data_IF_780450903816
#
_entry.id   IF_780450903816
#
_cell.length_a   1.000
_cell.length_b   1.000
_cell.length_c   1.000
_cell.angle_alpha   90.00
_cell.angle_beta   90.00
_cell.angle_gamma   90.00
#
_symmetry.space_group_name_H-M   'P 1'
#
loop_
_entity.id
_entity.type
_entity.pdbx_description
1 polymer ?
#
# COMPACT_ATOMS: atom_id res chain seq x y z
N UNK A 1 3.65 29.27 -0.23
CA UNK A 1 2.85 28.15 -0.98
C UNK A 1 1.33 27.90 -0.04
N UNK A 2 1.83 27.46 0.99
CA UNK A 2 0.76 27.32 2.18
C UNK A 2 -0.34 28.63 2.32
N UNK A 3 0.46 29.49 2.96
CA UNK A 3 -0.29 31.14 2.92
C UNK A 3 -0.87 31.63 2.18
N UNK A 4 -0.69 31.22 0.31
CA UNK A 4 -1.02 31.95 -0.51
C UNK A 4 -2.54 31.23 -0.93
N UNK A 5 -2.41 29.13 -0.50
CA UNK A 5 -3.21 28.86 -0.72
C UNK A 5 -4.34 28.82 0.29
N UNK A 6 -4.33 29.24 1.35
CA UNK A 6 -4.98 29.42 1.95
C UNK A 6 -5.42 30.56 2.77
N UNK A 7 -5.06 31.35 2.02
CA UNK A 7 -5.13 32.88 2.07
C UNK A 7 -4.52 33.69 3.42
N UNK A 8 -3.42 33.49 3.48
CA UNK A 8 -3.74 33.91 5.17
C UNK A 8 -2.41 34.83 5.22
N UNK A 9 -1.94 35.75 6.06
CA UNK A 9 -0.58 36.11 6.50
C UNK A 9 0.23 36.10 7.61
N UNK A 10 1.47 35.05 7.66
CA UNK A 10 1.63 34.81 8.74
C UNK A 10 2.71 36.06 9.47
N UNK A 11 2.08 35.90 11.19
CA UNK A 11 2.93 37.09 12.19
C UNK A 11 3.88 36.21 12.89
N UNK A 12 4.79 36.61 12.98
CA UNK A 12 6.21 36.43 13.76
C UNK A 12 6.37 37.11 14.91
N UNK A 13 7.17 36.13 16.09
CA UNK A 13 7.60 37.23 16.80
C UNK A 13 9.00 38.21 16.36
N UNK A 14 9.19 38.89 17.06
CA UNK A 14 10.71 39.36 16.78
C UNK A 14 11.27 38.71 17.76
N UNK A 15 13.12 38.98 16.84
CA UNK A 15 14.00 38.03 17.46
C UNK A 15 14.62 39.14 18.92
N UNK A 16 14.27 38.38 20.51
CA UNK A 16 14.45 38.88 21.16
C UNK A 16 13.43 39.15 22.31
N UNK A 17 12.26 39.23 21.38
CA UNK A 17 11.07 39.98 22.29
C UNK A 17 10.35 38.84 22.84
N UNK A 18 10.80 38.21 24.41
CA UNK A 18 10.34 37.43 24.84
C UNK A 18 8.95 37.79 25.29
N UNK A 19 8.37 38.76 25.71
CA UNK A 19 7.61 39.40 26.20
C UNK A 19 6.30 39.04 25.45
N UNK A 20 6.59 38.61 23.64
CA UNK A 20 5.59 38.83 22.57
C UNK A 20 4.79 37.04 23.05
N UNK A 21 5.57 36.33 23.84
CA UNK A 21 5.53 34.76 23.87
C UNK A 21 4.86 34.34 25.29
N UNK A 22 3.98 35.32 26.60
CA UNK A 22 3.59 35.63 27.14
C UNK A 22 2.07 34.46 26.99
N UNK A 23 1.11 34.57 26.09
CA UNK A 23 -0.01 33.86 25.90
C UNK A 23 0.38 32.56 25.30
N UNK A 24 1.34 32.02 24.62
CA UNK A 24 1.46 31.05 24.21
C UNK A 24 1.66 30.29 25.68
N UNK A 25 2.89 30.55 26.39
CA UNK A 25 3.37 29.43 27.51
C UNK A 25 2.26 29.27 28.15
N UNK A 26 0.99 30.52 28.52
CA UNK A 26 0.11 29.93 29.62
C UNK A 26 -0.84 29.35 29.12
N UNK A 27 -0.98 29.10 27.53
CA UNK A 27 -1.84 28.57 26.81
C UNK A 27 -0.83 26.75 26.90
N UNK A 28 -0.04 26.62 26.84
CA UNK A 28 0.82 25.41 27.26
C UNK A 28 0.51 24.83 28.26
N UNK A 29 0.81 25.43 29.54
CA UNK A 29 0.13 25.39 30.76
C UNK A 29 -1.03 24.59 30.85
N UNK A 30 -1.90 25.34 30.28
CA UNK A 30 -3.40 25.28 30.57
C UNK A 30 -3.74 23.85 29.42
N UNK A 31 -2.99 23.91 28.39
CA UNK A 31 -3.20 22.82 27.95
C UNK A 31 -2.81 21.04 28.58
N UNK A 32 -1.45 21.53 29.08
CA UNK A 32 -1.27 20.61 29.56
C UNK A 32 -1.90 19.91 30.80
N UNK A 33 -2.76 20.97 32.15
CA UNK A 33 -3.80 20.82 32.27
C UNK A 33 -5.26 20.17 32.24
N UNK A 34 -5.47 20.10 31.02
CA UNK A 34 -6.46 19.98 30.25
C UNK A 34 -6.56 18.69 29.53
N UNK A 35 -5.53 18.54 28.75
CA UNK A 35 -5.57 17.58 28.12
C UNK A 35 -4.53 16.37 28.30
N UNK A 36 -3.48 16.88 28.84
CA UNK A 36 -2.51 15.34 29.16
C UNK A 36 -2.39 15.12 30.80
N UNK A 37 -3.20 15.42 31.49
CA UNK A 37 -3.39 14.72 33.14
C UNK A 37 -4.51 13.57 32.75
N UNK A 38 -6.10 14.18 31.92
CA UNK A 38 -6.51 13.46 31.42
C UNK A 38 -6.34 12.20 30.32
N UNK A 39 -4.91 12.59 29.75
CA UNK A 39 -4.35 11.22 29.10
C UNK A 39 -3.46 10.04 29.89
N UNK A 40 -3.12 10.80 30.83
CA UNK A 40 -2.34 9.70 31.88
C UNK A 40 -3.65 8.61 32.48
N UNK A 41 -4.50 9.03 32.82
CA UNK A 41 -5.68 8.01 33.27
C UNK A 41 -5.76 7.24 32.17
N UNK A 42 -5.64 7.11 31.06
CA UNK A 42 -5.48 6.08 29.66
C UNK A 42 -4.61 5.39 29.23
N UNK A 43 -4.80 4.10 28.84
CA UNK A 43 -4.04 3.32 28.12
C UNK A 43 -3.50 3.63 26.42
N UNK A 44 -3.23 3.42 26.01
CA UNK A 44 -3.14 3.81 24.24
C UNK A 44 -2.47 2.60 24.04
N UNK A 45 -2.62 2.12 23.24
CA UNK A 45 -1.77 0.69 22.28
C UNK A 45 -0.55 1.34 21.30
N UNK A 46 -1.10 2.32 20.33
CA UNK A 46 -0.81 3.34 18.96
C UNK A 46 -0.67 4.60 19.37
N UNK A 47 -0.15 5.40 18.82
CA UNK A 47 -0.31 6.81 17.88
C UNK A 47 -1.45 7.27 17.51
N UNK A 48 -1.70 6.50 16.92
CA UNK A 48 -3.08 6.23 16.05
C UNK A 48 -4.42 6.53 17.28
N UNK A 49 -4.52 5.66 17.81
CA UNK A 49 -5.62 5.88 19.20
C UNK A 49 -5.25 7.09 20.02
N UNK A 50 -4.25 7.43 20.42
CA UNK A 50 -3.62 8.25 21.02
C UNK A 50 -4.22 9.44 20.18
N UNK A 51 -4.10 9.55 19.12
CA UNK A 51 -4.09 11.07 18.36
C UNK A 51 -5.41 11.16 18.07
N UNK A 52 -6.69 9.79 18.03
CA UNK A 52 -7.83 9.73 17.82
C UNK A 52 -8.60 10.67 18.87
N UNK A 53 -8.26 9.95 19.96
CA UNK A 53 -8.15 10.63 21.47
C UNK A 53 -8.32 11.99 21.71
N UNK A 54 -6.85 12.29 21.41
CA UNK A 54 -7.04 14.17 21.59
C UNK A 54 -7.32 14.74 20.36
N UNK A 55 -7.76 14.08 19.36
CA UNK A 55 -9.15 14.46 18.59
C UNK A 55 -10.32 15.03 19.30
N UNK A 56 -10.30 14.39 19.97
CA UNK A 56 -11.78 13.92 20.37
C UNK A 56 -11.99 14.79 21.85
N UNK A 57 -10.92 15.29 22.92
CA UNK A 57 -10.56 15.57 24.04
C UNK A 57 -10.62 17.59 23.54
N UNK A 58 -9.83 17.63 22.33
CA UNK A 58 -9.63 18.83 22.27
C UNK A 58 -11.11 19.51 21.49
N UNK A 59 -12.02 18.39 20.94
CA UNK A 59 -13.70 18.83 21.00
C UNK A 59 -14.38 19.20 21.76
N UNK A 60 -14.21 18.16 22.81
CA UNK A 60 -14.94 18.36 23.84
C UNK A 60 -14.72 19.67 24.86
N UNK A 61 -13.65 19.77 24.85
CA UNK A 61 -12.83 21.12 25.48
C UNK A 61 -13.84 22.81 24.49
N UNK A 62 -13.93 22.61 23.81
CA UNK A 62 -14.73 23.65 22.97
C UNK A 62 -15.80 24.14 23.27
N UNK A 63 -16.72 22.62 24.05
CA UNK A 63 -17.98 22.95 24.38
C UNK A 63 -17.35 23.52 26.26
N UNK A 64 -16.75 22.92 27.26
CA UNK A 64 -16.52 23.49 28.30
C UNK A 64 -15.76 24.54 28.74
N UNK A 65 -14.99 25.08 28.20
CA UNK A 65 -14.14 26.63 27.78
C UNK A 65 -15.22 27.63 27.46
N UNK A 66 -15.53 28.62 28.12
CA UNK A 66 -15.58 29.89 28.43
C UNK A 66 -14.83 30.45 26.88
N UNK A 67 -15.80 31.30 26.62
CA UNK A 67 -14.61 31.90 25.27
C UNK A 67 -14.57 33.71 25.98
N UNK A 68 -12.95 33.80 25.68
CA UNK A 68 -12.33 34.80 26.52
C UNK A 68 -13.26 35.90 26.26
N UNK A 69 -13.62 36.58 25.14
CA UNK A 69 -14.26 37.94 25.17
C UNK A 69 -15.84 38.13 25.01
N UNK A 70 -16.42 36.70 25.18
CA UNK A 70 -17.78 36.41 25.40
C UNK A 70 -17.98 35.61 26.63
N UNK A 71 -18.32 36.55 27.58
CA UNK A 71 -19.18 36.16 28.94
C UNK A 71 -19.84 35.53 28.58
N UNK A 72 -20.08 34.32 29.41
CA UNK A 72 -21.37 33.20 29.27
C UNK A 72 -21.67 32.27 28.31
N UNK A 73 -20.88 32.58 27.11
CA UNK A 73 -20.61 31.55 25.99
C UNK A 73 -19.45 30.22 26.11
N UNK A 74 -19.45 29.19 25.12
CA UNK A 74 -18.33 28.20 25.37
C UNK A 74 -18.24 28.71 24.08
N UNK A 75 -16.79 27.86 23.65
CA UNK A 75 -15.58 28.24 22.43
C UNK A 75 -16.78 27.62 21.70
N UNK A 76 -17.33 26.89 21.33
CA UNK A 76 -18.60 26.07 20.78
C UNK A 76 -19.40 26.43 20.48
N UNK A 77 -20.09 27.40 20.76
CA UNK A 77 -21.31 28.48 20.26
C UNK A 77 -21.27 29.19 19.69
N UNK A 78 -19.55 29.90 20.08
CA UNK A 78 -18.91 31.26 19.09
C UNK A 78 -18.55 30.77 17.89
N UNK A 79 -18.15 29.44 17.56
CA UNK A 79 -17.75 28.90 16.60
C UNK A 79 -18.67 28.87 15.52
N UNK A 80 -20.04 28.06 16.60
CA UNK A 80 -21.21 28.35 15.26
C UNK A 80 -21.69 29.21 14.60
N UNK A 81 -21.81 30.18 15.76
CA UNK A 81 -21.98 31.88 15.06
C UNK A 81 -21.40 32.36 14.28
N UNK A 82 -20.51 31.81 14.72
CA UNK A 82 -19.05 32.78 13.21
C UNK A 82 -19.32 31.95 11.60
N UNK A 83 -19.35 30.67 12.13
CA UNK A 83 -19.35 29.90 10.72
C UNK A 83 -20.08 30.19 9.89
N UNK A 84 -21.48 30.82 9.90
CA UNK A 84 -22.21 31.47 9.20
C UNK A 84 -21.47 32.58 8.07
N UNK A 85 -20.32 33.03 8.51
CA UNK A 85 -19.85 34.41 8.28
C UNK A 85 -18.36 33.77 7.54
N UNK A 86 -17.74 32.54 7.53
CA UNK A 86 -16.55 31.99 7.30
C UNK A 86 -16.65 31.39 5.94
N UNK A 87 -15.35 31.42 5.24
CA UNK A 87 -15.47 31.26 3.91
C UNK A 87 -15.16 29.86 3.67
N UNK A 88 -15.83 28.94 2.66
CA UNK A 88 -15.85 27.34 2.73
C UNK A 88 -14.29 26.91 2.44
N UNK A 89 -14.15 26.21 3.41
CA UNK A 89 -12.67 25.47 3.59
C UNK A 89 -12.67 24.67 2.11
N UNK A 90 -10.86 25.45 1.37
CA UNK A 90 -10.67 24.99 0.51
C UNK A 90 -10.14 23.61 0.06
N UNK A 91 -9.88 23.33 -1.12
CA UNK A 91 -8.92 22.00 -0.78
C UNK A 91 -7.38 21.78 -0.17
N UNK A 92 -7.93 20.79 0.62
CA UNK A 92 -6.62 20.37 1.44
C UNK A 92 -5.51 20.50 0.24
N UNK A 93 -4.34 21.43 1.77
CA UNK A 93 -2.69 21.58 0.87
C UNK A 93 -2.34 20.53 1.11
N UNK A 94 -1.88 20.28 -0.32
CA UNK A 94 -0.71 18.85 -0.60
C UNK A 94 0.21 19.35 -0.26
N UNK A 95 0.66 19.23 1.49
CA UNK A 95 2.41 19.47 1.96
C UNK A 95 3.30 17.94 1.85
N UNK A 96 4.26 18.51 0.85
CA UNK A 96 5.52 17.46 0.58
C UNK A 96 6.75 18.03 0.02
N UNK A 97 7.70 17.55 0.99
CA UNK A 97 8.89 18.28 0.44
C UNK A 97 9.46 17.35 -0.93
N UNK A 98 9.70 18.25 -2.18
CA UNK A 98 10.16 17.22 -3.66
C UNK A 98 11.34 17.37 -3.39
N UNK A 99 12.09 16.08 -3.84
CA UNK A 99 13.66 15.98 -4.15
C UNK A 99 13.57 15.01 -5.56
N UNK A 100 14.81 15.39 -6.47
CA UNK A 100 14.83 14.82 -7.70
C UNK A 100 15.75 13.27 -6.82
N UNK A 101 15.32 12.49 -7.22
CA UNK A 101 16.19 11.27 -6.85
C UNK A 101 16.94 9.99 -7.81
N UNK A 102 18.06 9.79 -7.88
CA UNK A 102 18.47 8.68 -9.28
C UNK A 102 17.98 7.22 -8.47
N UNK A 103 17.75 6.49 -9.52
CA UNK A 103 17.11 5.01 -9.10
C UNK A 103 18.54 4.69 -9.21
N UNK A 104 19.08 3.63 -8.32
CA UNK A 104 20.24 2.78 -8.30
C UNK A 104 19.80 1.38 -9.25
N UNK A 105 20.91 1.09 -9.34
CA UNK A 105 20.91 -0.67 -10.02
C UNK A 105 19.94 -1.44 -9.49
N UNK A 106 20.12 -1.29 -8.24
CA UNK A 106 18.77 -2.50 -7.54
C UNK A 106 18.01 -2.21 -7.35
N UNK A 107 17.56 -0.82 -7.99
CA UNK A 107 15.46 -0.24 -8.04
C UNK A 107 15.57 0.25 -6.85
N UNK A 108 15.92 0.98 -6.54
CA UNK A 108 16.03 1.69 -4.90
C UNK A 108 16.17 3.19 -5.22
N UNK A 109 16.08 3.93 -4.60
CA UNK A 109 15.75 5.63 -4.26
C UNK A 109 15.70 6.18 -2.79
N UNK A 110 16.95 6.75 -2.63
CA UNK A 110 17.51 7.08 -1.23
C UNK A 110 16.84 8.45 -1.04
N UNK A 111 15.95 8.36 0.49
CA UNK A 111 15.54 9.68 0.97
C UNK A 111 15.29 9.30 2.29
N UNK A 112 16.05 10.49 2.65
CA UNK A 112 15.73 10.81 4.52
C UNK A 112 16.65 9.73 4.66
N UNK A 113 18.11 9.55 4.43
CA UNK A 113 18.99 8.09 5.10
C UNK A 113 18.38 6.75 4.76
N UNK A 114 17.15 6.89 4.30
CA UNK A 114 16.72 5.50 4.42
C UNK A 114 16.18 4.92 2.60
N UNK A 115 16.21 3.64 2.17
CA UNK A 115 15.82 3.18 0.74
C UNK A 115 14.90 2.86 0.60
N UNK A 116 14.09 3.68 -0.48
CA UNK A 116 12.46 2.38 -1.00
C UNK A 116 13.09 1.81 -2.44
N UNK A 117 12.08 0.55 -2.52
CA UNK A 117 12.39 0.28 -3.71
C UNK A 117 11.62 0.89 -4.76
N UNK A 118 11.74 0.87 -5.87
CA UNK A 118 11.03 1.36 -7.30
C UNK A 118 10.76 0.39 -8.27
N UNK A 119 9.50 0.23 -8.67
CA UNK A 119 9.38 -0.52 -10.35
C UNK A 119 10.47 -0.98 -11.09
N UNK A 120 11.27 -2.08 -11.59
CA UNK A 120 12.63 -2.18 -12.18
C UNK A 120 12.81 -1.58 -13.29
N UNK A 121 11.24 -1.33 -14.17
CA UNK A 121 11.68 -0.32 -15.33
C UNK A 121 12.37 1.27 -15.00
N UNK A 122 12.32 1.65 -13.82
CA UNK A 122 12.90 3.35 -13.51
C UNK A 122 14.32 2.71 -13.57
N UNK A 123 15.27 1.85 -12.93
CA UNK A 123 16.66 1.47 -12.77
C UNK A 123 17.26 2.28 -13.52
N UNK A 124 18.28 3.06 -12.66
CA UNK A 124 18.93 4.45 -13.61
C UNK A 124 18.78 5.67 -14.15
N UNK A 125 17.25 5.41 -13.73
CA UNK A 125 16.58 6.87 -14.29
C UNK A 125 16.34 7.57 -13.26
N UNK A 126 16.06 8.90 -13.56
CA UNK A 126 15.89 9.92 -12.44
C UNK A 126 14.59 10.22 -12.21
N UNK A 127 13.79 10.55 -10.90
CA UNK A 127 12.54 10.60 -10.68
C UNK A 127 12.19 11.40 -9.79
N UNK A 128 11.09 11.69 -9.31
CA UNK A 128 10.47 12.39 -8.49
C UNK A 128 10.37 12.08 -6.73
N UNK A 129 11.08 12.45 -5.77
CA UNK A 129 10.63 11.85 -4.66
C UNK A 129 9.95 12.62 -3.19
N UNK A 130 8.97 12.08 -3.05
CA UNK A 130 7.72 13.54 -2.47
C UNK A 130 7.34 12.79 -1.42
N UNK A 131 8.35 13.56 -0.03
CA UNK A 131 7.86 13.10 1.25
C UNK A 131 7.20 13.62 2.00
N UNK A 132 5.96 12.84 2.52
CA UNK A 132 5.00 13.44 3.71
C UNK A 132 5.41 12.99 4.94
N UNK A 133 4.79 13.67 5.66
CA UNK A 133 4.49 13.17 7.36
C UNK A 133 4.78 12.07 7.66
N UNK A 134 3.98 11.26 7.04
CA UNK A 134 3.66 9.01 7.17
C UNK A 134 4.60 8.37 6.61
N UNK A 135 4.39 8.40 4.80
CA UNK A 135 4.87 7.89 3.10
C UNK A 135 5.57 8.94 3.11
N UNK A 136 5.96 8.27 1.89
CA UNK A 136 6.94 8.44 0.85
C UNK A 136 6.64 8.03 -0.62
N UNK A 137 6.12 8.96 -1.58
CA UNK A 137 5.47 8.33 -2.97
C UNK A 137 6.83 9.13 -3.81
N UNK A 138 6.92 8.22 -5.10
CA UNK A 138 7.84 8.17 -6.26
C UNK A 138 6.86 8.39 -7.17
N UNK A 139 7.52 9.63 -8.45
CA UNK A 139 6.96 9.48 -9.34
C UNK A 139 7.49 10.01 -10.79
N UNK A 140 7.43 9.11 -11.56
CA UNK A 140 7.64 9.56 -12.74
C UNK A 140 6.96 10.06 -13.84
N UNK A 141 7.41 11.17 -15.02
CA UNK A 141 6.77 11.55 -15.76
C UNK A 141 5.01 11.77 -15.36
N UNK A 142 4.93 12.48 -14.20
CA UNK A 142 3.83 12.90 -13.58
C UNK A 142 3.20 11.72 -13.28
N UNK A 143 3.27 10.68 -12.84
CA UNK A 143 2.43 9.18 -12.32
C UNK A 143 3.38 8.44 -11.38
N UNK A 144 2.55 8.28 -10.31
CA UNK A 144 2.91 7.81 -9.19
C UNK A 144 3.47 6.25 -9.62
N UNK A 145 4.54 5.55 -9.18
CA UNK A 145 5.13 4.77 -9.56
C UNK A 145 5.34 3.65 -8.49
N UNK A 146 5.84 4.43 -6.71
CA UNK A 146 5.83 3.62 -5.55
C UNK A 146 5.38 4.82 -4.62
N UNK A 147 5.03 3.78 -4.04
CA UNK A 147 4.37 4.38 -2.39
C UNK A 147 4.82 3.49 -0.58
N UNK A 148 5.16 4.39 0.21
CA UNK A 148 5.88 3.67 0.85
C UNK A 148 5.15 3.94 2.38
N UNK A 149 5.00 3.19 3.70
CA UNK A 149 5.11 4.27 4.64
C UNK A 149 6.81 4.78 4.95
N UNK A 150 6.94 5.98 5.44
CA UNK A 150 7.91 6.22 5.99
C UNK A 150 8.40 5.99 6.99
N UNK A 151 9.57 5.34 6.89
CA UNK A 151 10.61 4.96 7.70
C UNK A 151 10.94 5.69 8.63
N UNK A 152 10.94 5.73 10.18
CA UNK A 152 11.42 6.70 10.90
C UNK A 152 13.03 6.58 11.56
N UNK A 153 14.15 5.67 11.50
CA UNK A 153 14.67 5.76 11.83
C UNK A 153 16.54 5.33 10.51
N UNK A 154 17.26 5.25 10.64
CA UNK A 154 18.18 5.55 9.83
C UNK A 154 18.85 4.35 8.85
N UNK A 155 18.83 4.03 7.93
CA UNK A 155 19.90 2.86 7.26
C UNK A 155 18.69 2.40 7.27
N UNK A 156 17.30 2.20 7.09
CA UNK A 156 16.67 0.98 6.99
C UNK A 156 16.13 1.23 5.05
N UNK A 157 15.85 0.10 5.17
CA UNK A 157 15.30 -0.59 3.82
C UNK A 157 13.91 -1.00 3.65
N UNK A 158 12.88 -0.45 2.79
CA UNK A 158 11.63 -0.38 2.52
C UNK A 158 11.39 -1.09 1.01
N UNK A 159 11.22 -3.08 1.26
CA UNK A 159 10.92 -3.15 -0.21
C UNK A 159 9.79 -3.73 -0.53
N UNK A 160 8.82 -3.59 -1.94
CA UNK A 160 7.90 -3.95 -2.58
C UNK A 160 8.52 -5.24 -2.74
N UNK A 161 8.27 -6.30 -3.02
CA UNK A 161 8.58 -7.22 -3.50
C UNK A 161 8.27 -7.51 -5.40
N UNK A 162 6.91 -6.89 -5.32
CA UNK A 162 5.95 -6.33 -6.73
C UNK A 162 6.97 -5.85 -7.92
N UNK A 163 7.43 -4.75 -7.49
CA UNK A 163 8.62 -4.00 -8.14
C UNK A 163 9.48 -5.05 -8.73
N UNK A 164 9.90 -5.48 -8.32
CA UNK A 164 10.98 -6.43 -9.56
C UNK A 164 10.28 -7.63 -9.74
N UNK A 165 8.85 -8.12 -10.38
CA UNK A 165 8.21 -9.13 -10.97
C UNK A 165 8.77 -9.25 -12.15
N UNK A 166 9.03 -8.06 -12.80
CA UNK A 166 9.32 -8.05 -14.31
C UNK A 166 10.95 -8.43 -14.32
N UNK A 167 11.89 -8.54 -13.81
CA UNK A 167 12.82 -8.86 -13.31
C UNK A 167 13.09 -10.59 -13.08
N UNK A 168 12.18 -10.68 -12.12
CA UNK A 168 12.04 -12.26 -11.78
C UNK A 168 11.71 -13.19 -13.21
N UNK A 169 10.65 -12.87 -13.81
CA UNK A 169 10.15 -13.19 -15.15
C UNK A 169 11.43 -13.52 -16.04
N UNK A 170 12.29 -12.37 -16.15
CA UNK A 170 13.56 -13.04 -17.14
C UNK A 170 14.08 -13.24 -16.47
N UNK A 171 14.64 -13.34 -15.31
CA UNK A 171 16.19 -14.19 -14.41
C UNK A 171 15.29 -14.59 -13.32
N UNK A 172 14.42 -16.29 -13.11
CA UNK A 172 13.91 -16.36 -12.37
C UNK A 172 14.94 -16.69 -11.13
N UNK A 173 15.86 -16.80 -11.39
CA UNK A 173 17.05 -16.91 -10.56
C UNK A 173 17.52 -16.50 -9.31
N UNK A 174 16.89 -15.14 -9.82
CA UNK A 174 17.05 -13.91 -8.32
C UNK A 174 16.03 -14.02 -7.38
N UNK A 175 15.21 -14.96 -7.80
CA UNK A 175 14.07 -15.16 -6.09
C UNK A 175 15.04 -15.91 -5.08
N UNK A 176 16.31 -16.68 -5.63
CA UNK A 176 16.91 -17.33 -4.12
C UNK A 176 17.48 -16.93 -3.64
N UNK A 177 18.03 -15.40 -3.47
CA UNK A 177 19.21 -15.01 -2.91
C UNK A 177 18.70 -13.27 -2.42
N UNK A 178 17.69 -12.54 -3.36
CA UNK A 178 17.33 -11.65 -3.77
C UNK A 178 16.13 -11.04 -2.09
N UNK A 179 16.63 -10.09 -1.68
CA UNK A 179 16.50 -9.15 -0.69
C UNK A 179 15.26 -9.05 -0.50
N UNK A 180 14.22 -8.76 -1.52
CA UNK A 180 13.04 -8.18 -1.35
C UNK A 180 12.39 -9.28 -1.13
N UNK A 181 12.61 -10.53 -1.19
CA UNK A 181 11.64 -11.78 -1.38
C UNK A 181 11.88 -12.34 0.24
N UNK A 182 12.55 -11.77 1.01
CA UNK A 182 12.25 -12.36 2.08
C UNK A 182 10.73 -12.05 3.12
N UNK A 183 10.39 -10.79 2.43
CA UNK A 183 9.02 -10.43 3.01
C UNK A 183 7.85 -10.41 2.44
N UNK A 184 8.37 -11.90 1.62
CA UNK A 184 6.60 -12.61 1.07
C UNK A 184 5.79 -12.83 2.18
N UNK A 185 4.51 -12.58 1.40
CA UNK A 185 3.21 -13.37 2.45
C UNK A 185 3.57 -14.93 2.74
N UNK A 186 3.05 -15.42 3.61
CA UNK A 186 3.09 -16.76 4.24
C UNK A 186 2.98 -17.92 3.48
N UNK A 187 2.19 -17.63 2.68
CA UNK A 187 1.32 -18.57 1.63
C UNK A 187 2.36 -19.15 0.35
N UNK A 188 3.18 -17.41 -0.09
CA UNK A 188 4.15 -17.29 -1.35
C UNK A 188 5.68 -18.08 -0.39
N UNK A 189 5.65 -18.23 0.50
CA UNK A 189 7.04 -18.35 1.16
C UNK A 189 7.43 -19.39 1.55
N UNK A 190 6.21 -20.58 2.03
CA UNK A 190 5.64 -21.82 1.98
C UNK A 190 5.81 -22.70 0.25
N UNK A 191 5.11 -22.00 -0.87
CA UNK A 191 5.38 -22.45 -1.84
C UNK A 191 6.32 -22.60 -2.51
N UNK A 192 7.45 -21.38 -2.47
CA UNK A 192 8.67 -20.91 -2.58
C UNK A 192 9.51 -22.16 -2.19
N UNK A 193 9.17 -22.32 -0.53
CA UNK A 193 10.27 -23.65 0.21
C UNK A 193 9.95 -24.70 -0.65
N UNK A 194 8.58 -25.15 -1.14
CA UNK A 194 7.78 -26.70 -1.64
C UNK A 194 8.56 -26.58 -3.24
N UNK A 195 8.45 -25.86 -3.87
CA UNK A 195 9.24 -25.53 -4.88
C UNK A 195 10.44 -25.63 -5.29
N UNK A 196 11.20 -25.13 -3.90
CA UNK A 196 12.54 -25.39 -4.06
C UNK A 196 13.56 -26.76 -3.90
N UNK A 197 12.93 -27.53 -3.80
CA UNK A 197 13.15 -29.25 -4.28
C UNK A 197 13.10 -29.84 -5.75
N UNK A 198 12.15 -28.94 -6.28
CA UNK A 198 11.87 -29.23 -7.87
C UNK A 198 12.87 -28.31 -8.55
N UNK A 199 13.26 -29.39 -9.42
CA UNK A 199 14.23 -28.70 -10.63
C UNK A 199 12.71 -28.06 -11.54
N UNK A 200 13.46 -26.32 -11.85
CA UNK A 200 12.99 -25.52 -12.85
C UNK A 200 11.72 -24.75 -11.25
N UNK A 201 11.97 -24.86 -10.18
CA UNK A 201 10.86 -24.39 -8.99
C UNK A 201 11.08 -23.12 -9.06
N UNK A 202 12.12 -22.42 -9.66
CA UNK A 202 12.45 -21.01 -9.28
C UNK A 202 11.59 -20.56 -10.69
N UNK A 203 11.71 -21.08 -11.63
CA UNK A 203 10.31 -20.35 -13.04
C UNK A 203 8.60 -20.56 -12.74
N UNK A 204 9.02 -21.78 -11.93
CA UNK A 204 7.31 -22.00 -11.36
C UNK A 204 6.73 -20.75 -10.37
N UNK A 205 7.52 -20.46 -9.31
CA UNK A 205 7.05 -19.19 -8.82
C UNK A 205 7.02 -18.08 -9.38
N UNK A 206 8.22 -17.86 -10.60
CA UNK A 206 8.08 -16.73 -11.07
C UNK A 206 7.14 -16.65 -11.99
N UNK A 207 6.33 -17.56 -12.36
CA UNK A 207 4.92 -17.71 -13.20
C UNK A 207 3.89 -17.27 -12.27
N UNK A 208 3.74 -17.54 -10.81
CA UNK A 208 2.86 -17.40 -10.09
C UNK A 208 2.98 -16.00 -9.70
N UNK A 209 4.11 -15.32 -9.42
CA UNK A 209 4.10 -14.01 -9.15
C UNK A 209 3.93 -12.92 -10.16
N UNK A 210 3.74 -13.32 -11.43
CA UNK A 210 3.47 -12.62 -12.57
C UNK A 210 2.25 -12.40 -12.74
N UNK A 211 1.16 -13.58 -12.39
CA UNK A 211 -0.27 -13.27 -12.14
C UNK A 211 -0.43 -12.15 -11.08
N UNK A 212 0.37 -11.88 -10.31
CA UNK A 212 -0.15 -11.09 -9.35
C UNK A 212 -0.38 -9.74 -9.83
N UNK A 213 -0.06 -8.63 -11.10
CA UNK A 213 -0.70 -7.57 -11.52
C UNK A 213 -1.49 -7.81 -12.06
N UNK A 214 -2.10 -9.10 -12.25
CA UNK A 214 -3.29 -8.80 -13.58
C UNK A 214 -4.47 -9.60 -12.36
N UNK A 215 -4.50 -10.46 -11.37
CA UNK A 215 -5.13 -11.47 -10.60
C UNK A 215 -5.98 -10.35 -9.37
N UNK A 216 -4.90 -9.62 -8.82
CA UNK A 216 -4.62 -9.30 -7.50
C UNK A 216 -4.22 -10.27 -6.67
N UNK A 217 -3.20 -9.39 -5.69
CA UNK A 217 -2.56 -10.16 -4.66
C UNK A 217 -3.05 -11.34 -3.65
N UNK A 218 -4.33 -10.80 -3.54
CA UNK A 218 -5.31 -11.48 -2.43
C UNK A 218 -5.90 -13.18 -3.04
N UNK A 219 -6.30 -13.24 -4.55
CA UNK A 219 -6.89 -14.31 -5.73
C UNK A 219 -5.85 -15.05 -5.65
N UNK A 220 -4.43 -15.05 -5.68
CA UNK A 220 -3.08 -15.42 -6.02
C UNK A 220 -3.03 -15.79 -4.32
N UNK A 221 -2.76 -15.38 -3.06
CA UNK A 221 -3.05 -16.16 -2.18
C UNK A 221 -3.87 -17.48 -1.72
N UNK A 222 -5.13 -17.00 -1.89
CA UNK A 222 -6.21 -18.61 -1.78
C UNK A 222 -5.62 -18.98 -2.68
N UNK A 223 -5.47 -19.04 -4.14
CA UNK A 223 -5.04 -19.97 -4.86
C UNK A 223 -4.22 -20.74 -4.16
N UNK A 224 -2.76 -20.21 -4.27
CA UNK A 224 -1.22 -20.73 -3.24
C UNK A 224 -1.78 -21.73 -2.15
N UNK A 225 -3.10 -21.45 -1.34
CA UNK A 225 -3.16 -21.90 0.12
C UNK A 225 -4.20 -23.09 -0.36
N UNK A 226 -4.95 -22.97 -1.85
CA UNK A 226 -5.65 -24.31 -1.72
C UNK A 226 -4.89 -25.33 -2.70
N UNK A 227 -3.99 -24.85 -3.10
CA UNK A 227 -2.90 -26.16 -3.69
C UNK A 227 -2.00 -26.19 -2.86
N UNK A 228 -1.61 -25.91 -1.90
CA UNK A 228 -0.49 -26.37 -0.92
C UNK A 228 -1.45 -27.32 -0.14
N UNK A 229 -2.60 -27.15 -0.14
CA UNK A 229 -3.95 -27.85 0.71
C UNK A 229 -3.42 -29.32 -0.13
N UNK A 230 -3.61 -29.60 -1.19
CA UNK A 230 -3.90 -30.36 -2.06
C UNK A 230 -2.97 -31.19 -2.73
N UNK A 231 -1.69 -31.15 -1.95
CA UNK A 231 -0.17 -31.10 -1.97
C UNK A 231 0.14 -31.58 -3.74
N UNK A 232 -0.47 -31.28 -4.40
CA UNK A 232 -0.01 -30.96 -5.87
C UNK A 232 0.59 -29.79 -6.56
N UNK A 233 2.33 -29.44 -6.02
CA UNK A 233 2.74 -28.17 -6.59
C UNK A 233 3.06 -28.35 -7.92
N UNK A 234 1.97 -27.66 -8.44
CA UNK A 234 1.89 -27.38 -10.50
C UNK A 234 1.82 -26.04 -10.55
N UNK A 235 2.24 -25.39 -11.63
CA UNK A 235 2.01 -23.96 -12.22
C UNK A 235 1.08 -23.84 -12.48
N UNK A 236 0.44 -24.80 -13.72
CA UNK A 236 -0.74 -24.89 -14.21
C UNK A 236 -2.26 -25.23 -13.26
N UNK A 237 -2.03 -25.67 -12.50
CA UNK A 237 -2.85 -25.87 -11.42
C UNK A 237 -3.41 -25.06 -10.54
N UNK A 238 -2.36 -23.88 -9.88
CA UNK A 238 -2.52 -22.57 -9.17
C UNK A 238 -2.83 -21.36 -10.32
N UNK A 239 -2.40 -21.60 -11.47
CA UNK A 239 -3.00 -20.36 -12.68
C UNK A 239 -4.29 -20.52 -12.90
N UNK A 240 -4.86 -21.67 -12.72
CA UNK A 240 -6.51 -22.68 -13.21
C UNK A 240 -6.84 -21.96 -11.83
N UNK A 241 -6.97 -22.39 -10.76
CA UNK A 241 -7.27 -22.11 -9.84
C UNK A 241 -7.54 -20.46 -9.94
N UNK A 242 -6.51 -19.84 -9.72
CA UNK A 242 -6.35 -18.19 -9.94
C UNK A 242 -7.44 -17.69 -11.30
N UNK A 243 -7.42 -18.62 -12.58
CA UNK A 243 -8.06 -18.05 -13.26
C UNK A 243 -10.04 -18.14 -13.56
N UNK A 244 -9.94 -19.28 -12.41
CA UNK A 244 -11.37 -19.51 -11.86
C UNK A 244 -11.47 -18.50 -10.65
N UNK A 245 -11.05 -18.26 -9.87
CA UNK A 245 -11.53 -17.49 -8.92
C UNK A 245 -11.69 -15.81 -9.58
N UNK A 246 -10.71 -15.70 -10.64
CA UNK A 246 -10.98 -13.81 -11.34
C UNK A 246 -12.04 -13.97 -12.77
N UNK A 247 -12.67 -15.48 -12.93
CA UNK A 247 -13.58 -15.80 -13.68
C UNK A 247 -14.07 -14.67 -14.30
N UNK A 248 -14.94 -14.00 -14.89
CA UNK A 248 -15.98 -12.99 -15.27
C UNK A 248 -17.34 -14.01 -15.29
N UNK A 249 -18.64 -13.41 -15.26
CA UNK A 249 -19.66 -14.52 -15.24
C UNK A 249 -19.84 -15.04 -16.83
N UNK A 250 -20.41 -16.35 -16.90
CA UNK A 250 -19.93 -16.71 -18.17
C UNK A 250 -21.49 -15.77 -18.75
N UNK A 251 -21.11 -15.31 -20.30
CA UNK A 251 -22.35 -14.52 -20.80
C UNK A 251 -23.64 -15.61 -21.05
N UNK A 252 -24.80 -14.71 -20.41
CA UNK A 252 -26.03 -15.37 -20.43
C UNK A 252 -26.12 -16.50 -21.85
N UNK A 253 -26.93 -17.73 -21.60
CA UNK A 253 -27.13 -18.20 -22.48
C UNK A 253 -27.95 -17.58 -23.53
N UNK A 254 -27.27 -17.65 -25.01
CA UNK A 254 -28.63 -17.60 -25.78
C UNK A 254 -29.59 -18.37 -26.56
N UNK A 255 -30.99 -18.12 -26.50
CA UNK A 255 -32.34 -18.57 -26.14
C UNK A 255 -31.95 -18.91 -27.93
N UNK A 256 -31.92 -20.28 -28.46
CA UNK A 256 -31.61 -21.07 -29.73
C UNK A 256 -33.05 -21.92 -29.83
N UNK A 257 -34.06 -21.50 -30.86
CA UNK A 257 -34.88 -22.87 -31.51
C UNK A 257 -34.49 -24.24 -32.04
N UNK A 258 -32.98 -24.15 -31.68
CA UNK A 258 -32.19 -25.96 -32.49
C UNK A 258 -31.59 -26.36 -31.60
N UNK A 259 -32.71 -27.27 -31.40
CA UNK A 259 -32.32 -29.00 -30.84
C UNK A 259 -31.25 -29.49 -31.40
N UNK A 260 -30.67 -29.52 -30.11
CA UNK A 260 -29.14 -30.60 -31.49
C UNK A 260 -29.71 -31.95 -31.12
N UNK A 261 -29.89 -32.96 -31.90
CA UNK A 261 -30.13 -34.64 -32.15
C UNK A 261 -29.12 -34.99 -31.47
N UNK A 262 -27.70 -34.80 -31.26
CA UNK A 262 -26.97 -35.21 -30.42
C UNK A 262 -26.08 -34.14 -29.53
N UNK A 263 -26.41 -35.01 -28.31
CA UNK A 263 -25.48 -34.43 -27.48
C UNK A 263 -23.80 -33.96 -27.07
N UNK A 264 -23.04 -33.06 -27.58
CA UNK A 264 -21.84 -32.83 -27.41
C UNK A 264 -21.51 -33.45 -25.83
N UNK A 265 -20.70 -35.01 -26.38
CA UNK A 265 -20.26 -35.57 -25.36
C UNK A 265 -18.73 -35.10 -25.00
N UNK A 266 -18.41 -34.25 -23.88
CA UNK A 266 -16.64 -34.01 -23.44
C UNK A 266 -16.16 -35.90 -23.43
N UNK A 267 -15.93 -35.66 -24.28
CA UNK A 267 -14.83 -37.39 -24.74
C UNK A 267 -13.44 -36.92 -25.05
N UNK A 268 -12.87 -36.67 -23.76
CA UNK A 268 -11.47 -36.03 -23.82
C UNK A 268 -10.43 -37.86 -24.59
N UNK A 269 -10.85 -38.89 -24.80
CA UNK A 269 -10.09 -39.90 -24.71
C UNK A 269 -10.20 -40.20 -26.38
N UNK A 270 -10.88 -39.20 -26.93
CA UNK A 270 -10.34 -38.83 -28.87
C UNK A 270 -9.33 -38.78 -28.90
N UNK A 271 -8.67 -37.88 -28.71
CA UNK A 271 -7.05 -37.33 -28.44
C UNK A 271 -6.10 -38.16 -28.25
N UNK A 272 -6.46 -39.33 -27.14
CA UNK A 272 -5.89 -40.62 -27.11
C UNK A 272 -5.93 -41.43 -28.25
N UNK A 273 -7.02 -41.32 -29.00
CA UNK A 273 -6.93 -42.49 -30.32
C UNK A 273 -6.19 -41.58 -31.28
N UNK A 274 -5.37 -40.14 -31.65
CA UNK A 274 -5.06 -39.65 -32.17
C UNK A 274 -3.73 -39.82 -31.95
N UNK A 275 -3.30 -40.64 -30.78
CA UNK A 275 -1.54 -41.10 -30.11
C UNK A 275 -1.54 -42.05 -30.38
N UNK A 276 -1.86 -43.06 -31.98
CA UNK A 276 -1.78 -43.74 -32.24
C UNK A 276 -0.23 -44.35 -32.66
N UNK A 277 -0.30 -45.56 -31.71
CA UNK A 277 1.06 -46.41 -32.04
C UNK A 277 2.15 -46.35 -31.91
N UNK A 278 3.06 -45.40 -31.42
CA UNK A 278 4.18 -45.23 -31.49
C UNK A 278 4.89 -45.29 -29.97
N UNK A 279 5.39 -46.82 -30.01
CA UNK A 279 6.12 -47.09 -29.17
C UNK A 279 7.09 -45.74 -28.51
N UNK A 280 6.88 -45.38 -27.46
CA UNK A 280 7.75 -44.41 -27.02
C UNK A 280 9.37 -45.38 -26.98
N UNK A 281 10.36 -45.36 -27.98
CA UNK A 281 11.64 -45.83 -28.11
C UNK A 281 12.05 -45.18 -26.52
N UNK A 282 12.82 -45.71 -25.24
CA UNK A 282 12.67 -45.10 -23.98
C UNK A 282 14.45 -44.86 -24.79
N UNK A 283 14.72 -43.53 -24.28
CA UNK A 283 15.98 -42.99 -24.42
C UNK A 283 16.45 -42.96 -23.34
N UNK A 284 17.66 -43.81 -23.26
CA UNK A 284 18.40 -44.32 -21.92
C UNK A 284 19.31 -43.17 -21.97
#
# INVERSE_FOLDING_TARGET
>A
VMCAHYLFDPDFCNVAAGWEKGIVEKNVQDSRRRIWLDAQDCQFHSFEELNAWLGQRCRALWNELTHPQYSGLSVAEVLELERAELMPMPAAFDGYVERPARVSSTCLVSVGRNRYSVPCEYAGKWVSSRLYPTRIEVVADDALIASHARLLDREQVSYDWQHYIPLIERKPGALRNGAPFTDLPAPLRQLKHGLGRHAGGDRIMAQVLAAVPVAGLDAVLVAVELVLESGSLSAEHILNVVARLTASEPPPSVETHLSLKEAPVANTARYDRLRGQTKEIGHA
#
